data_IF_608093262249
#
_entry.id   IF_608093262249
#
_cell.length_a   1.000
_cell.length_b   1.000
_cell.length_c   1.000
_cell.angle_alpha   90.00
_cell.angle_beta   90.00
_cell.angle_gamma   90.00
#
_symmetry.space_group_name_H-M   'P 1'
#
loop_
_entity.id
_entity.type
_entity.pdbx_description
1 polymer ?
#
# COMPACT_ATOMS: atom_id res chain seq x y z
N UNK A 1 36.38 -80.65 30.66
CA UNK A 1 35.61 -80.36 29.29
C UNK A 1 35.29 -78.96 29.52
N UNK A 2 35.49 -77.92 29.86
CA UNK A 2 34.37 -76.61 29.83
C UNK A 2 34.42 -76.08 28.06
N UNK A 3 33.01 -76.03 28.27
CA UNK A 3 32.91 -75.11 27.00
C UNK A 3 32.52 -73.97 27.32
N UNK A 4 33.40 -72.72 26.83
CA UNK A 4 32.97 -71.08 27.40
C UNK A 4 31.86 -71.08 26.10
N UNK A 5 30.43 -70.70 26.31
CA UNK A 5 29.42 -70.28 25.47
C UNK A 5 29.61 -68.57 25.63
N UNK A 6 30.25 -67.58 24.78
CA UNK A 6 30.50 -66.44 24.16
C UNK A 6 29.28 -66.11 23.86
N UNK A 7 28.44 -64.69 24.16
CA UNK A 7 27.33 -63.94 23.84
C UNK A 7 27.71 -62.83 23.43
N UNK A 8 27.40 -62.69 22.30
CA UNK A 8 27.19 -60.97 21.51
C UNK A 8 26.62 -60.21 22.43
N UNK A 9 27.25 -59.18 22.63
CA UNK A 9 26.26 -58.12 22.88
C UNK A 9 26.33 -57.25 21.87
N UNK A 10 24.71 -56.67 21.69
CA UNK A 10 24.26 -56.10 20.69
C UNK A 10 23.91 -54.71 21.25
N UNK A 11 25.40 -54.08 20.15
CA UNK A 11 24.81 -52.73 20.44
C UNK A 11 23.68 -51.66 19.77
N UNK A 12 22.66 -51.50 20.24
CA UNK A 12 21.17 -50.54 20.13
C UNK A 12 21.81 -49.23 19.23
N UNK A 13 22.30 -49.01 18.24
CA UNK A 13 22.25 -47.38 18.18
C UNK A 13 20.28 -46.39 17.62
N UNK A 14 20.61 -46.10 19.10
CA UNK A 14 20.04 -45.12 18.39
C UNK A 14 19.75 -43.81 18.25
N UNK A 15 18.93 -43.66 16.80
CA UNK A 15 19.25 -42.80 15.81
C UNK A 15 18.15 -41.99 16.18
N UNK A 16 18.60 -40.21 17.24
CA UNK A 16 17.95 -39.56 17.04
C UNK A 16 17.70 -38.34 16.15
N UNK A 17 16.31 -38.53 15.50
CA UNK A 17 16.48 -37.74 14.56
C UNK A 17 15.76 -36.69 14.69
N UNK A 18 16.52 -35.80 14.81
CA UNK A 18 16.66 -33.85 15.01
C UNK A 18 15.63 -33.62 13.96
N UNK A 19 14.40 -33.69 14.62
CA UNK A 19 13.24 -32.69 13.24
C UNK A 19 13.61 -31.26 13.50
N UNK A 20 14.17 -30.32 12.66
CA UNK A 20 14.67 -28.97 12.44
C UNK A 20 13.30 -28.24 12.10
N UNK A 21 12.83 -27.61 13.09
CA UNK A 21 11.45 -26.87 12.68
C UNK A 21 11.92 -25.23 12.20
N UNK A 22 12.65 -25.33 10.86
CA UNK A 22 12.90 -24.24 9.97
C UNK A 22 11.86 -23.46 10.34
N UNK A 23 11.70 -22.32 11.34
CA UNK A 23 10.80 -20.97 11.65
C UNK A 23 11.04 -20.47 10.37
N UNK A 24 10.38 -20.59 9.48
CA UNK A 24 10.36 -19.47 7.89
C UNK A 24 9.97 -17.78 8.66
N UNK A 25 10.93 -17.10 8.80
CA UNK A 25 10.78 -15.78 9.15
C UNK A 25 10.64 -15.32 7.78
N UNK A 26 9.20 -14.71 7.78
CA UNK A 26 9.00 -14.00 6.71
C UNK A 26 9.13 -12.53 7.26
N UNK A 27 9.91 -12.25 6.18
CA UNK A 27 10.94 -10.60 6.19
C UNK A 27 9.80 -10.07 5.35
N UNK A 28 8.52 -9.17 6.13
CA UNK A 28 8.23 -8.29 5.37
C UNK A 28 8.98 -7.11 4.71
N UNK A 29 8.86 -6.72 3.44
CA UNK A 29 9.14 -6.15 2.92
C UNK A 29 8.95 -5.08 2.81
N UNK A 30 9.54 -4.60 4.12
CA UNK A 30 9.67 -2.73 4.51
C UNK A 30 9.41 -2.08 3.30
N UNK A 31 7.65 -1.65 2.77
CA UNK A 31 7.86 -0.52 2.18
C UNK A 31 8.74 0.49 2.25
N UNK A 32 9.39 1.16 1.20
CA UNK A 32 10.79 2.53 1.60
C UNK A 32 9.74 3.43 2.19
N UNK A 33 10.62 4.38 2.52
CA UNK A 33 9.49 5.93 3.55
C UNK A 33 8.89 6.51 1.87
N UNK A 34 7.48 7.05 2.66
CA UNK A 34 7.29 8.36 1.61
C UNK A 34 7.87 9.60 1.58
N UNK A 35 9.10 9.63 0.42
CA UNK A 35 9.95 10.98 0.89
C UNK A 35 9.26 11.93 0.18
N UNK A 36 7.96 12.89 0.73
CA UNK A 36 7.82 13.90 0.58
C UNK A 36 7.75 14.64 1.63
N UNK A 37 7.80 16.36 1.10
CA UNK A 37 8.06 17.04 2.33
C UNK A 37 6.74 17.36 2.41
N UNK A 38 6.16 17.49 4.17
CA UNK A 38 4.89 18.19 4.30
C UNK A 38 4.89 18.89 5.59
N UNK A 39 3.95 19.57 5.95
CA UNK A 39 3.61 20.86 6.39
C UNK A 39 2.90 19.79 7.71
N UNK A 40 2.47 20.79 8.87
CA UNK A 40 1.23 19.84 9.93
C UNK A 40 0.22 19.99 9.20
N UNK A 41 -0.32 20.88 8.30
CA UNK A 41 -1.71 21.55 7.28
C UNK A 41 -1.89 20.72 6.36
N UNK A 42 -0.69 19.83 5.87
CA UNK A 42 -0.76 19.34 4.26
C UNK A 42 -0.91 17.44 5.05
N UNK A 43 -1.75 17.16 4.08
CA UNK A 43 -1.70 15.51 3.69
C UNK A 43 -0.76 15.55 2.17
N UNK A 44 0.25 14.69 2.37
CA UNK A 44 1.16 14.00 1.25
C UNK A 44 1.16 12.71 0.66
N UNK A 45 1.93 12.21 -0.06
CA UNK A 45 1.61 11.08 -0.32
C UNK A 45 2.54 10.56 -2.04
N UNK A 46 1.83 9.38 -2.46
CA UNK A 46 2.42 8.69 -3.02
C UNK A 46 1.56 7.19 -3.88
N UNK A 47 1.33 8.11 -5.11
CA UNK A 47 0.02 6.96 -5.94
C UNK A 47 1.08 5.93 -6.75
N UNK A 48 0.30 4.97 -6.38
CA UNK A 48 0.82 3.88 -7.48
C UNK A 48 0.12 3.17 -7.61
N UNK A 49 0.55 2.48 -9.17
CA UNK A 49 -0.57 1.66 -10.03
C UNK A 49 0.25 0.44 -10.23
N UNK A 50 -0.17 -0.53 -11.30
CA UNK A 50 0.46 -1.86 -11.55
C UNK A 50 1.60 -1.60 -12.12
N UNK A 51 1.91 -0.46 -12.88
CA UNK A 51 3.52 -0.45 -13.12
C UNK A 51 4.45 0.65 -12.61
N UNK A 52 3.86 1.00 -11.53
CA UNK A 52 4.62 1.64 -10.13
C UNK A 52 4.12 3.02 -10.10
N UNK A 53 4.62 3.96 -10.01
CA UNK A 53 4.41 5.16 -9.66
C UNK A 53 3.00 6.13 -10.67
N UNK A 54 2.10 6.22 -10.05
CA UNK A 54 1.08 6.85 -11.39
C UNK A 54 1.35 8.54 -11.49
N UNK A 55 1.67 9.09 -12.20
CA UNK A 55 1.95 10.56 -12.93
C UNK A 55 0.61 11.23 -13.13
N UNK A 56 0.19 12.54 -13.21
CA UNK A 56 -0.61 12.79 -13.57
C UNK A 56 -2.34 12.39 -13.12
N UNK A 57 -1.74 12.04 -12.05
CA UNK A 57 -3.34 11.73 -11.73
C UNK A 57 -3.74 12.85 -10.29
N UNK A 58 -5.02 12.45 -10.41
CA UNK A 58 -5.79 13.70 -9.20
C UNK A 58 -5.80 12.91 -8.50
N UNK A 59 -5.78 13.67 -7.30
CA UNK A 59 -5.11 13.26 -5.20
C UNK A 59 -6.18 14.19 -5.24
N UNK A 60 -8.02 13.77 -4.41
CA UNK A 60 -8.94 14.49 -3.95
C UNK A 60 -9.05 14.07 -2.50
N UNK A 61 -9.15 15.64 -2.03
CA UNK A 61 -9.23 15.51 -0.29
C UNK A 61 -10.70 16.05 -0.11
N UNK A 62 -11.50 15.48 0.56
CA UNK A 62 -12.69 15.80 1.10
C UNK A 62 -13.24 15.99 2.19
N UNK A 63 -13.86 16.83 2.72
CA UNK A 63 -14.53 16.74 4.63
C UNK A 63 -15.78 17.27 4.33
N UNK A 64 -16.38 17.03 5.32
CA UNK A 64 -17.97 17.13 5.51
C UNK A 64 -17.92 17.92 7.36
N UNK A 65 -16.68 17.59 7.79
CA UNK A 65 -16.44 17.94 9.42
C UNK A 65 -16.99 19.63 9.58
N UNK A 66 -16.84 20.50 8.46
CA UNK A 66 -16.43 21.75 8.58
C UNK A 66 -18.10 22.14 8.29
N UNK A 67 -17.85 23.40 8.47
CA UNK A 67 -19.46 24.11 8.16
C UNK A 67 -19.95 24.14 6.74
N UNK A 68 -19.04 24.17 5.91
CA UNK A 68 -19.45 24.01 4.52
C UNK A 68 -18.47 22.58 3.93
N UNK A 69 -18.99 21.77 2.70
CA UNK A 69 -18.41 21.00 2.09
C UNK A 69 -17.52 21.62 1.52
N UNK A 70 -15.95 21.32 2.10
CA UNK A 70 -14.70 21.43 1.35
C UNK A 70 -13.99 20.15 0.76
N UNK A 71 -13.39 20.37 -0.49
CA UNK A 71 -12.85 19.74 -1.01
C UNK A 71 -11.71 20.37 -1.65
N UNK A 72 -10.58 19.80 -1.80
CA UNK A 72 -8.90 20.15 -2.93
C UNK A 72 -8.68 19.05 -3.39
N UNK A 73 -8.47 19.43 -4.53
CA UNK A 73 -7.62 18.80 -5.54
C UNK A 73 -6.03 18.79 -6.12
N UNK A 74 -5.27 17.90 -6.16
CA UNK A 74 -3.70 18.02 -6.82
C UNK A 74 -3.74 17.22 -7.51
N UNK A 75 -2.32 17.36 -8.59
CA UNK A 75 -2.12 16.57 -9.30
C UNK A 75 -0.64 15.68 -8.83
N UNK A 76 -0.60 14.41 -9.07
CA UNK A 76 0.75 13.86 -8.87
C UNK A 76 1.51 14.21 -9.96
N UNK A 77 3.32 14.35 -9.46
CA UNK A 77 4.12 14.70 -10.21
C UNK A 77 5.04 13.32 -10.77
N UNK A 78 5.73 13.56 -11.55
CA UNK A 78 5.99 12.33 -12.46
C UNK A 78 6.80 11.07 -11.78
N UNK A 79 6.94 11.11 -10.34
CA UNK A 79 7.47 10.18 -9.51
C UNK A 79 5.94 9.67 -8.41
N UNK A 80 5.00 9.96 -8.57
CA UNK A 80 3.41 9.75 -8.26
C UNK A 80 3.18 10.59 -6.97
N UNK A 81 4.03 11.61 -6.78
CA UNK A 81 4.27 12.02 -5.35
C UNK A 81 2.74 13.45 -5.38
N UNK A 82 2.73 13.33 -4.38
CA UNK A 82 1.54 14.58 -4.21
C UNK A 82 1.78 15.42 -2.58
N UNK A 83 1.22 16.72 -2.63
CA UNK A 83 1.01 17.01 -1.45
C UNK A 83 -0.45 18.09 -1.60
N UNK A 84 -1.28 17.90 -0.90
CA UNK A 84 -2.72 18.47 -0.19
C UNK A 84 -2.45 20.06 0.53
N UNK A 85 -1.73 21.07 -0.01
CA UNK A 85 -1.67 21.89 1.15
C UNK A 85 -2.65 22.77 1.80
N UNK A 86 -2.29 23.54 2.89
CA UNK A 86 -3.03 24.03 3.75
C UNK A 86 -4.49 23.81 4.02
N UNK A 87 -4.75 22.52 4.76
CA UNK A 87 -5.94 21.71 5.10
C UNK A 87 -6.33 22.34 6.35
N UNK A 88 -8.05 22.99 6.38
CA UNK A 88 -7.85 22.59 7.46
C UNK A 88 -8.23 21.74 8.38
N UNK A 89 -7.92 21.97 9.74
CA UNK A 89 -7.92 20.80 10.76
C UNK A 89 -9.79 19.96 10.67
N UNK A 90 -9.47 18.89 10.14
CA UNK A 90 -10.80 17.98 9.84
C UNK A 90 -10.01 16.43 9.19
N UNK A 91 -10.71 15.79 9.47
CA UNK A 91 -10.66 14.30 8.70
C UNK A 91 -11.37 14.16 7.45
N UNK A 92 -10.38 14.18 7.20
CA UNK A 92 -10.70 14.05 5.40
C UNK A 92 -10.69 12.35 4.34
N UNK A 93 -11.50 12.43 3.48
CA UNK A 93 -11.71 11.02 2.91
C UNK A 93 -10.65 11.74 1.76
N UNK A 94 -9.83 10.71 1.07
CA UNK A 94 -8.71 11.01 0.18
C UNK A 94 -8.69 9.66 -0.71
N UNK A 95 -8.59 9.83 -2.19
CA UNK A 95 -8.84 8.81 -2.87
C UNK A 95 -8.03 9.62 -4.10
N UNK A 96 -7.84 8.09 -5.36
CA UNK A 96 -7.12 9.28 -6.82
C UNK A 96 -8.50 9.10 -7.82
N UNK A 97 -8.46 9.68 -9.01
CA UNK A 97 -9.14 9.66 -10.19
C UNK A 97 -8.16 9.70 -11.34
N UNK A 98 -8.36 9.44 -12.49
CA UNK A 98 -7.06 9.56 -13.56
C UNK A 98 -7.87 9.05 -14.98
N UNK A 99 -7.00 9.64 -15.74
CA UNK A 99 -7.70 8.72 -17.05
C UNK A 99 -7.01 7.43 -16.95
N UNK A 100 -8.49 6.52 -17.63
CA UNK A 100 -7.79 5.37 -17.45
C UNK A 100 -8.39 4.17 -15.89
N UNK A 101 -8.55 5.28 -15.41
CA UNK A 101 -8.70 5.14 -13.92
C UNK A 101 -9.96 4.80 -13.58
N UNK A 102 -11.00 4.41 -13.01
CA UNK A 102 -12.15 4.02 -11.60
C UNK A 102 -11.37 5.26 -10.16
N UNK A 103 -12.23 5.59 -9.33
CA UNK A 103 -11.81 6.44 -8.67
C UNK A 103 -11.25 4.90 -7.39
N UNK A 104 -10.31 5.28 -6.81
CA UNK A 104 -9.41 4.34 -5.72
C UNK A 104 -10.53 4.22 -4.44
N UNK A 105 -10.04 3.40 -3.70
CA UNK A 105 -10.89 3.27 -2.34
C UNK A 105 -10.33 4.46 -1.60
N UNK A 106 -11.31 5.18 -0.69
CA UNK A 106 -11.28 6.51 -0.13
C UNK A 106 -10.13 6.11 1.27
N UNK A 107 -9.26 6.68 1.10
CA UNK A 107 -8.52 6.48 2.69
C UNK A 107 -9.00 7.43 3.78
N UNK A 108 -8.74 7.11 4.97
CA UNK A 108 -9.16 8.60 5.64
C UNK A 108 -8.04 8.65 6.24
N UNK A 109 -7.61 10.37 6.50
CA UNK A 109 -6.66 10.50 6.87
C UNK A 109 -6.88 12.54 7.28
N UNK A 110 -5.56 13.24 8.63
CA UNK A 110 -5.69 13.94 8.85
C UNK A 110 -4.77 15.00 8.17
N UNK A 111 -4.63 16.17 8.49
CA UNK A 111 -3.55 17.18 8.09
C UNK A 111 -2.33 16.24 9.05
N UNK A 112 -1.06 16.71 8.25
CA UNK A 112 0.04 16.30 9.28
C UNK A 112 0.73 14.66 8.71
N UNK A 113 -0.92 14.12 7.67
CA UNK A 113 0.01 12.50 7.46
C UNK A 113 0.05 12.35 5.97
N UNK A 114 1.01 11.24 5.64
CA UNK A 114 1.67 10.74 4.51
C UNK A 114 0.85 9.38 3.94
N UNK A 115 0.20 9.43 3.16
CA UNK A 115 -0.44 8.32 2.22
C UNK A 115 0.26 7.60 1.59
N UNK A 116 0.05 6.22 1.46
CA UNK A 116 0.20 5.93 0.24
C UNK A 116 -1.43 4.88 -0.63
N UNK A 117 -1.82 5.36 -2.00
CA UNK A 117 -2.86 5.17 -2.32
C UNK A 117 -2.42 4.31 -3.49
N UNK A 118 -3.46 3.24 -3.20
CA UNK A 118 -3.06 2.40 -4.88
C UNK A 118 -4.08 2.38 -5.77
N UNK A 119 -4.10 3.40 -7.33
CA UNK A 119 -4.43 3.41 -8.14
C UNK A 119 -5.54 2.54 -8.46
N UNK A 120 -6.78 2.73 -9.05
CA UNK A 120 -7.49 1.57 -10.28
C UNK A 120 -7.65 1.66 -11.26
N UNK A 121 -7.20 0.42 -12.03
CA UNK A 121 -7.44 0.72 -13.50
C UNK A 121 -8.85 0.50 -13.69
N UNK A 122 -9.63 1.32 -14.55
CA UNK A 122 -10.73 0.85 -15.02
C UNK A 122 -10.77 -0.50 -16.14
N UNK A 123 -11.89 -1.51 -15.55
CA UNK A 123 -12.31 -3.10 -16.29
C UNK A 123 -11.81 -2.66 -17.93
N UNK A 124 -12.30 -1.70 -18.50
CA UNK A 124 -12.99 -0.71 -19.70
C UNK A 124 -12.77 0.54 -19.73
N UNK A 125 -13.01 0.90 -21.38
CA UNK A 125 -13.30 2.50 -21.45
C UNK A 125 -14.38 3.00 -20.82
N UNK A 126 -15.71 2.14 -21.02
CA UNK A 126 -17.19 2.97 -20.58
C UNK A 126 -17.08 3.13 -19.11
N UNK A 127 -16.22 2.22 -18.20
CA UNK A 127 -16.10 1.94 -16.84
C UNK A 127 -14.86 3.25 -16.66
N UNK A 128 -14.04 3.68 -17.37
CA UNK A 128 -13.29 4.78 -17.33
C UNK A 128 -14.09 5.67 -17.51
N UNK A 129 -14.29 6.19 -18.52
CA UNK A 129 -15.21 6.99 -19.09
C UNK A 129 -16.49 7.51 -18.10
N UNK A 130 -17.23 6.82 -17.52
CA UNK A 130 -17.97 7.05 -16.54
C UNK A 130 -17.30 7.97 -15.04
N UNK A 131 -15.94 7.72 -15.20
CA UNK A 131 -15.59 8.03 -13.46
C UNK A 131 -14.67 9.78 -14.14
N UNK A 132 -13.85 9.56 -15.39
CA UNK A 132 -13.55 10.45 -16.00
C UNK A 132 -13.49 11.03 -17.96
N UNK A 133 -14.97 11.14 -17.87
CA UNK A 133 -15.27 11.51 -19.47
C UNK A 133 -14.35 12.39 -20.47
N UNK A 134 -14.27 11.60 -21.32
CA UNK A 134 -13.61 12.76 -22.32
C UNK A 134 -13.80 14.29 -22.87
N UNK A 135 -15.08 14.87 -22.21
CA UNK A 135 -15.27 15.94 -21.87
C UNK A 135 -14.90 17.04 -21.49
N UNK A 136 -13.95 16.48 -20.52
CA UNK A 136 -12.94 16.95 -19.66
C UNK A 136 -11.92 17.63 -20.38
N UNK A 137 -11.35 16.87 -21.77
CA UNK A 137 -10.39 17.58 -22.69
C UNK A 137 -10.06 18.06 -23.71
N UNK A 138 -11.66 18.55 -23.70
CA UNK A 138 -11.64 19.44 -25.12
C UNK A 138 -11.71 21.20 -24.13
#
# INVERSE_FOLDING_TARGET
MLTRRLFPIAVGLAATALVGSSLSIRTGAQQPPVDVAIDNDDIGGVVTGPSGPEAGVWVIAETRELAVRYIKSVVTDDRGRFVVPDLPNATYSVWTRGYGLVDSDKTSAKPGQRLRITAKVAPDEAAAAHYYPAIYWY
#
